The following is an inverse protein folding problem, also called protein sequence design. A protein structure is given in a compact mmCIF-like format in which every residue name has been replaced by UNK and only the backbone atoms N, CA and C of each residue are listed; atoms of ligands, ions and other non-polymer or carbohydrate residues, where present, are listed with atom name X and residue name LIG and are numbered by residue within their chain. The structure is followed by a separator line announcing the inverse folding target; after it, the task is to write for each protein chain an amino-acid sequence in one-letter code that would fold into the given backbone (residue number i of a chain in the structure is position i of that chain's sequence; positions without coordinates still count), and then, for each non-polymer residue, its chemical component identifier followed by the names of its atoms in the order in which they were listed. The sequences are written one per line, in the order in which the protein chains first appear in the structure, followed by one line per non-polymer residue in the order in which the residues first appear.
data_IF_137851370900
#
_entry.id   IF_137851370900
#
_cell.length_a   1.000
_cell.length_b   1.000
_cell.length_c   1.000
_cell.angle_alpha   90.00
_cell.angle_beta   90.00
_cell.angle_gamma   90.00
#
_symmetry.space_group_name_H-M   'P 1'
#
loop_
_entity.id
_entity.type
_entity.pdbx_description
1 polymer ?
#
# COMPACT_ATOMS: atom_id res chain seq x y z
N UNK A 1 12.30 3.67 -10.11
CA UNK A 1 10.52 4.12 -9.64
C UNK A 1 9.98 4.45 -11.43
N UNK A 2 8.51 3.72 -11.31
CA UNK A 2 7.59 4.22 -12.86
C UNK A 2 7.66 5.90 -12.58
N UNK A 3 6.73 6.34 -11.04
CA UNK A 3 6.46 7.20 -10.64
C UNK A 3 7.13 8.58 -11.11
N UNK A 4 6.64 9.91 -11.73
CA UNK A 4 7.25 10.84 -11.61
C UNK A 4 8.12 11.06 -10.66
N UNK A 5 7.65 11.11 -9.37
CA UNK A 5 8.47 11.17 -8.09
C UNK A 5 8.11 9.81 -6.96
N UNK A 6 8.88 9.19 -6.15
CA UNK A 6 8.88 9.04 -5.07
C UNK A 6 7.51 9.34 -4.18
N UNK A 7 6.70 8.09 -4.63
CA UNK A 7 5.90 7.98 -3.54
C UNK A 7 4.44 8.54 -4.19
N UNK A 8 4.47 8.85 -5.40
CA UNK A 8 3.40 9.27 -6.16
C UNK A 8 2.28 8.59 -6.34
N UNK A 9 2.38 7.64 -6.39
CA UNK A 9 1.05 6.59 -6.53
C UNK A 9 0.88 6.07 -5.17
N UNK A 10 1.14 6.72 -4.13
CA UNK A 10 0.72 6.00 -2.68
C UNK A 10 -0.45 7.02 -2.29
N UNK A 11 -1.61 6.88 -2.50
CA UNK A 11 -2.84 7.02 -1.71
C UNK A 11 -2.56 6.57 -0.19
N UNK A 12 -2.31 7.49 0.50
CA UNK A 12 -1.70 7.29 2.23
C UNK A 12 -3.20 7.33 3.05
N UNK A 13 -2.66 6.60 4.27
CA UNK A 13 -3.10 6.56 5.68
C UNK A 13 -2.90 5.33 5.69
N UNK A 14 -1.92 4.86 6.85
CA UNK A 14 -1.22 3.58 7.07
C UNK A 14 -0.61 3.79 8.58
N UNK A 15 -1.37 2.50 9.26
CA UNK A 15 -0.59 2.30 10.54
C UNK A 15 0.44 1.33 10.21
N UNK A 16 1.63 2.24 10.95
CA UNK A 16 2.81 1.87 10.81
C UNK A 16 3.39 1.41 11.88
N UNK A 17 4.32 0.05 12.19
CA UNK A 17 5.39 -0.17 13.18
C UNK A 17 6.43 0.22 13.06
N UNK A 18 7.04 1.09 13.82
CA UNK A 18 8.41 2.19 14.21
C UNK A 18 9.11 0.59 14.01
N UNK A 19 9.42 -0.31 14.42
CA UNK A 19 10.32 -1.50 14.59
C UNK A 19 11.49 -1.19 13.29
N UNK A 20 10.94 -1.41 12.79
CA UNK A 20 12.12 -1.63 11.08
C UNK A 20 12.77 -0.31 11.49
N UNK A 21 11.88 0.73 11.19
CA UNK A 21 12.47 2.33 11.20
C UNK A 21 13.75 2.45 12.06
N UNK A 22 13.31 2.07 13.47
CA UNK A 22 14.10 2.25 14.75
C UNK A 22 15.49 1.29 14.48
N UNK A 23 15.15 0.53 13.58
CA UNK A 23 16.57 -0.74 13.75
C UNK A 23 17.54 -0.22 12.34
N UNK A 24 16.61 0.35 11.36
CA UNK A 24 17.73 0.87 10.10
C UNK A 24 18.16 2.45 10.43
N UNK A 25 17.36 3.38 11.27
CA UNK A 25 17.41 4.70 11.58
C UNK A 25 17.42 4.25 12.93
N UNK A 26 17.89 4.58 13.70
CA UNK A 26 17.75 5.00 15.32
C UNK A 26 17.02 6.20 15.31
N UNK A 27 17.97 7.04 14.58
CA UNK A 27 17.71 9.26 15.29
C UNK A 27 16.55 9.17 13.94
N UNK A 28 15.77 8.50 13.08
CA UNK A 28 14.81 8.54 12.54
C UNK A 28 13.63 10.18 13.05
N UNK A 29 13.67 9.93 14.61
CA UNK A 29 12.88 11.09 15.29
C UNK A 29 13.30 12.44 14.73
N UNK A 30 15.06 12.30 14.99
CA UNK A 30 15.57 13.54 14.92
C UNK A 30 15.84 14.15 13.84
N UNK A 31 15.77 13.06 12.47
CA UNK A 31 16.15 13.21 11.37
C UNK A 31 14.76 14.09 10.61
N UNK A 32 13.37 14.26 11.22
CA UNK A 32 12.31 14.25 10.76
C UNK A 32 11.44 13.51 10.17
N UNK A 33 11.82 11.68 10.60
CA UNK A 33 10.68 11.27 9.91
C UNK A 33 9.25 11.41 9.64
N UNK A 34 9.10 11.58 8.79
CA UNK A 34 7.00 11.71 8.77
C UNK A 34 6.19 10.71 9.70
N UNK A 35 6.69 10.27 10.46
CA UNK A 35 5.63 9.42 11.45
C UNK A 35 4.92 10.28 12.42
N UNK A 36 3.52 10.79 11.26
CA UNK A 36 2.83 11.78 12.02
C UNK A 36 1.94 11.92 13.52
N UNK A 37 1.25 10.49 13.62
CA UNK A 37 0.61 10.87 14.83
C UNK A 37 0.68 9.23 15.19
N UNK A 38 1.15 9.22 16.57
CA UNK A 38 0.91 8.03 17.68
C UNK A 38 0.09 7.38 17.66
N UNK A 39 -0.64 6.44 17.28
CA UNK A 39 -1.56 5.44 18.07
C UNK A 39 -2.09 5.32 19.84
N UNK A 40 -3.22 5.94 19.99
CA UNK A 40 -3.50 6.48 20.91
C UNK A 40 -5.08 5.47 21.52
N UNK A 41 -5.69 5.01 20.43
CA UNK A 41 -6.69 4.86 20.45
C UNK A 41 -6.90 3.74 19.61
N UNK A 42 -7.22 2.66 20.06
CA UNK A 42 -7.16 1.42 19.03
C UNK A 42 -8.92 0.31 19.44
N UNK A 43 -9.47 0.69 18.23
CA UNK A 43 -10.95 0.43 18.30
C UNK A 43 -11.15 -1.43 16.97
N UNK A 44 -12.06 -2.10 17.54
CA UNK A 44 -11.86 -3.17 16.40
C UNK A 44 -13.86 -3.20 16.70
N UNK A 45 -14.50 -2.79 15.52
CA UNK A 45 -16.32 -3.46 16.05
C UNK A 45 -16.87 -4.13 15.05
N UNK A 46 -17.59 -5.27 15.28
CA UNK A 46 -18.51 -5.74 14.63
C UNK A 46 -19.50 -4.61 13.89
N UNK A 47 -20.04 -4.55 12.83
CA UNK A 47 -20.70 -3.64 11.99
C UNK A 47 -22.47 -4.26 12.07
N UNK A 48 -23.40 -3.83 12.19
CA UNK A 48 -24.72 -4.09 11.54
C UNK A 48 -24.89 -2.97 10.63
N UNK A 49 -26.57 -2.95 10.39
CA UNK A 49 -27.05 -2.55 9.72
C UNK A 49 -27.04 -0.57 10.05
N UNK A 50 -27.54 -0.58 11.45
CA UNK A 50 -27.67 0.50 12.21
C UNK A 50 -26.25 0.79 13.43
N UNK A 51 -26.09 -0.05 13.83
CA UNK A 51 -25.04 -0.48 15.37
C UNK A 51 -23.95 -1.51 14.99
N UNK A 52 -23.54 -1.05 16.00
CA UNK A 52 -22.06 -2.22 16.33
C UNK A 52 -21.72 -2.47 17.27
N UNK A 53 -21.10 -3.21 17.65
CA UNK A 53 -20.59 -4.27 18.36
C UNK A 53 -18.84 -3.83 18.91
N UNK A 54 -18.55 -3.42 20.12
CA UNK A 54 -17.01 -3.13 20.10
C UNK A 54 -16.32 -4.71 20.72
N UNK A 55 -15.25 -5.00 19.97
CA UNK A 55 -14.60 -6.07 20.49
C UNK A 55 -14.00 -5.31 21.28
N UNK A 56 -12.91 -6.25 22.63
CA UNK A 56 -12.28 -5.96 23.60
C UNK A 56 -10.50 -5.96 22.61
N UNK A 57 -9.53 -5.00 22.08
CA UNK A 57 -8.51 -5.26 21.39
C UNK A 57 -7.57 -6.31 22.79
N UNK A 58 -7.69 -6.15 23.95
CA UNK A 58 -6.77 -7.47 24.85
C UNK A 58 -6.98 -8.81 24.38
N UNK A 59 -8.65 -9.22 23.47
CA UNK A 59 -8.79 -10.48 23.13
C UNK A 59 -8.45 -10.34 21.59
N UNK A 60 -7.81 -9.94 21.21
CA UNK A 60 -7.93 -9.78 19.58
C UNK A 60 -6.00 -10.35 19.38
N UNK A 61 -5.99 -11.31 18.28
CA UNK A 61 -4.63 -12.10 18.00
C UNK A 61 -3.35 -10.69 18.19
N UNK A 62 -2.18 -10.56 18.44
CA UNK A 62 -1.16 -10.06 18.79
C UNK A 62 -1.10 -8.76 17.86
N UNK A 63 -1.17 -9.34 16.44
CA UNK A 63 -1.27 -8.84 14.97
C UNK A 63 -2.16 -7.89 14.61
N UNK A 64 -3.54 -7.81 15.35
CA UNK A 64 -4.08 -6.63 15.37
C UNK A 64 -4.02 -5.62 16.65
N UNK A 65 -2.64 -5.45 17.02
CA UNK A 65 -2.77 -4.53 18.19
C UNK A 65 -1.93 -3.55 17.42
N UNK A 66 -2.29 -2.14 17.55
CA UNK A 66 -1.74 -0.71 17.29
C UNK A 66 -1.03 -0.44 18.31
N UNK A 67 -1.47 -0.21 19.67
CA UNK A 67 -0.39 0.47 20.65
C UNK A 67 0.93 0.72 20.09
N UNK A 68 1.99 1.85 20.21
CA UNK A 68 2.69 1.96 20.25
C UNK A 68 3.39 2.34 18.52
N UNK A 69 2.31 2.06 17.95
CA UNK A 69 2.44 2.31 16.43
C UNK A 69 1.85 3.98 16.07
N UNK A 70 2.65 4.26 14.31
CA UNK A 70 2.62 5.47 14.03
C UNK A 70 1.26 5.43 12.96
N UNK A 71 0.39 6.08 13.22
CA UNK A 71 -0.27 6.71 11.71
C UNK A 71 0.33 7.72 10.87
N UNK A 72 0.26 7.54 9.33
CA UNK A 72 0.61 8.71 8.51
C UNK A 72 0.77 8.46 7.41
N UNK A 73 1.61 9.09 6.34
CA UNK A 73 1.16 9.14 4.97
C UNK A 73 2.42 8.48 4.76
N UNK A 74 2.47 6.91 4.18
CA UNK A 74 3.18 6.25 3.90
C UNK A 74 4.08 7.06 2.15
N UNK A 75 3.20 7.79 1.60
CA UNK A 75 3.89 8.26 0.69
C UNK A 75 4.91 9.19 1.31
N UNK A 76 4.60 9.71 2.16
CA UNK A 76 5.67 10.80 2.81
C UNK A 76 6.73 10.05 3.17
N UNK A 77 6.32 9.13 4.06
CA UNK A 77 7.62 8.25 4.60
C UNK A 77 8.70 7.54 3.60
N UNK A 78 7.60 7.04 2.58
CA UNK A 78 8.20 6.69 1.36
C UNK A 78 9.45 7.81 0.38
N UNK A 79 8.91 9.33 0.37
CA UNK A 79 10.00 9.94 -0.12
C UNK A 79 10.79 10.59 1.19
N UNK A 80 10.57 10.37 2.37
CA UNK A 80 11.54 10.94 2.69
C UNK A 80 13.04 9.79 3.50
N UNK A 81 12.28 8.68 3.44
CA UNK A 81 13.57 7.20 3.16
C UNK A 81 14.38 7.47 1.59
N UNK A 82 13.68 8.15 0.55
CA UNK A 82 14.19 8.24 -0.38
C UNK A 82 15.21 9.39 -0.51
N UNK A 83 15.48 10.56 0.07
CA UNK A 83 16.40 11.24 0.78
C UNK A 83 17.19 10.58 1.86
N UNK A 84 17.28 10.23 2.43
CA UNK A 84 18.54 8.90 3.27
C UNK A 84 19.32 7.99 2.77
N UNK A 85 18.45 7.16 1.48
CA UNK A 85 18.86 6.66 0.77
C UNK A 85 19.96 7.52 -0.36
N UNK A 86 19.81 8.23 -0.85
CA UNK A 86 20.16 9.58 -1.94
C UNK A 86 21.76 9.80 -1.14
N UNK A 87 20.85 10.34 0.13
CA UNK A 87 22.42 10.96 1.71
C UNK A 87 23.52 9.29 1.60
N UNK A 88 23.33 8.36 1.11
CA UNK A 88 24.18 7.26 1.16
C UNK A 88 24.74 6.97 0.08
N UNK A 89 23.96 7.93 -1.48
CA UNK A 89 25.21 7.62 -2.44
C UNK A 89 24.18 6.58 -3.79
N UNK A 90 22.89 6.00 -3.21
CA UNK A 90 21.95 5.64 -4.16
C UNK A 90 21.46 6.59 -4.85
N UNK A 91 21.37 6.11 -6.31
CA UNK A 91 20.93 6.66 -7.41
C UNK A 91 19.61 6.54 -7.49
N UNK A 92 18.97 7.50 -7.40
CA UNK A 92 16.87 7.18 -7.90
C UNK A 92 16.73 7.64 -8.90
N UNK A 93 16.25 7.07 -10.00
CA UNK A 93 15.45 7.24 -11.15
C UNK A 93 13.87 7.45 -11.47
N UNK A 94 12.97 8.87 -10.62
CA UNK A 94 11.90 9.09 -10.90
C UNK A 94 11.69 8.96 -12.50
N UNK A 95 10.36 8.60 -12.88
CA UNK A 95 9.58 8.64 -14.17
C UNK A 95 10.72 7.78 -14.94
N UNK A 96 11.47 6.31 -14.88
CA UNK A 96 12.08 5.69 -15.30
C UNK A 96 11.20 4.27 -14.70
N UNK A 97 10.57 3.85 -15.61
CA UNK A 97 10.42 2.35 -15.61
C UNK A 97 11.02 1.18 -16.05
N UNK A 98 11.20 0.12 -15.30
CA UNK A 98 12.23 -0.85 -16.13
C UNK A 98 10.82 -1.69 -16.61
N UNK A 99 11.38 -2.07 -17.92
CA UNK A 99 9.99 -2.42 -19.24
C UNK A 99 11.12 -4.00 -19.44
N UNK A 100 11.98 -4.34 -19.24
CA UNK A 100 12.82 -5.59 -19.48
C UNK A 100 13.96 -5.95 -18.78
N UNK A 101 13.69 -7.33 -18.61
CA UNK A 101 15.53 -7.98 -17.93
C UNK A 101 16.45 -8.21 -18.87
N UNK A 102 17.77 -8.12 -18.51
CA UNK A 102 18.64 -8.39 -19.60
C UNK A 102 19.56 -9.88 -18.62
N UNK A 103 19.82 -10.46 -19.60
CA UNK A 103 20.55 -11.95 -19.16
C UNK A 103 21.75 -12.18 -19.19
N UNK A 104 22.77 -12.72 -18.31
CA UNK A 104 24.00 -13.43 -19.20
C UNK A 104 24.01 -14.59 -19.29
N UNK A 105 24.72 -15.24 -20.34
CA UNK A 105 25.10 -16.31 -21.44
C UNK A 105 24.92 -17.71 -20.05
N UNK A 106 24.91 -17.84 -18.93
CA UNK A 106 24.37 -18.21 -17.58
C UNK A 106 22.84 -18.12 -17.79
N UNK A 107 22.22 -17.69 -18.04
CA UNK A 107 20.53 -17.70 -18.06
C UNK A 107 20.45 -16.52 -16.60
N UNK A 108 21.26 -16.56 -15.73
CA UNK A 108 20.81 -15.54 -14.81
C UNK A 108 20.41 -14.61 -14.90
N UNK A 109 19.94 -13.58 -14.36
CA UNK A 109 19.63 -11.84 -14.78
C UNK A 109 20.72 -10.87 -14.54
N UNK A 110 21.44 -10.06 -15.12
CA UNK A 110 22.25 -9.37 -15.73
C UNK A 110 21.96 -8.08 -15.50
N UNK A 111 20.42 -7.52 -15.52
CA UNK A 111 20.03 -6.17 -14.98
C UNK A 111 18.89 -5.92 -15.65
N UNK A 112 18.04 -4.86 -15.73
CA UNK A 112 17.09 -4.25 -16.73
C UNK A 112 17.16 -3.13 -17.20
N UNK A 113 16.09 -3.04 -18.58
CA UNK A 113 15.91 -2.32 -19.06
C UNK A 113 14.79 -1.14 -18.69
N UNK A 114 15.48 0.48 -18.57
CA UNK A 114 14.75 1.28 -17.81
C UNK A 114 14.58 2.74 -18.82
N UNK A 115 13.28 2.99 -18.56
CA UNK A 115 13.33 4.43 -19.47
C UNK A 115 12.50 4.65 -20.86
N UNK A 116 12.73 3.02 -21.29
CA UNK A 116 11.55 2.76 -22.74
C UNK A 116 10.88 4.10 -22.59
N UNK A 117 10.61 4.65 -23.29
CA UNK A 117 9.25 5.68 -23.98
C UNK A 117 9.03 5.96 -25.20
N UNK A 118 8.11 6.31 -25.46
CA UNK A 118 7.13 6.20 -27.20
C UNK A 118 6.81 4.94 -27.81
N UNK A 119 6.42 4.07 -26.89
CA UNK A 119 5.27 2.94 -27.83
C UNK A 119 4.23 3.29 -27.80
N UNK A 120 3.43 3.07 -29.22
CA UNK A 120 2.61 3.61 -29.45
C UNK A 120 1.38 2.01 -28.71
N UNK A 121 0.49 2.19 -28.45
CA UNK A 121 -0.47 1.21 -28.75
C UNK A 121 -0.84 -0.10 -28.92
N UNK A 122 -0.12 -0.05 -30.52
CA UNK A 122 0.16 -1.01 -31.21
C UNK A 122 1.78 -1.67 -31.23
N UNK A 123 1.91 -1.35 -30.00
CA UNK A 123 3.74 -1.95 -29.99
C UNK A 123 4.71 -1.27 -30.25
N UNK A 124 4.34 -0.73 -31.38
CA UNK A 124 5.09 0.21 -32.40
C UNK A 124 6.02 1.10 -32.09
N UNK A 125 7.25 1.35 -32.51
CA UNK A 125 7.72 2.68 -31.69
C UNK A 125 6.92 3.97 -32.55
N UNK A 126 6.90 5.17 -31.94
CA UNK A 126 6.40 6.55 -32.42
C UNK A 126 7.83 7.25 -32.47
N UNK A 127 7.23 8.46 -32.83
CA UNK A 127 8.14 9.54 -32.88
C UNK A 127 8.74 10.13 -31.55
N UNK A 128 8.80 9.86 -30.56
CA UNK A 128 9.08 10.32 -29.32
C UNK A 128 9.56 8.85 -28.69
N UNK A 129 10.27 8.08 -29.42
CA UNK A 129 10.44 6.82 -29.34
C UNK A 129 12.00 7.06 -28.76
N UNK A 130 12.47 6.59 -27.76
CA UNK A 130 13.56 5.93 -26.67
C UNK A 130 13.93 4.91 -26.32
N UNK A 131 15.14 4.13 -26.83
CA UNK A 131 15.28 2.68 -26.20
C UNK A 131 15.57 2.46 -24.78
N UNK A 132 15.27 3.29 -24.20
CA UNK A 132 16.21 3.08 -23.00
C UNK A 132 17.31 3.44 -22.64
N UNK A 133 17.81 2.44 -21.10
CA UNK A 133 19.26 2.18 -21.08
C UNK A 133 18.96 0.92 -20.04
N UNK A 134 19.91 0.24 -20.29
CA UNK A 134 20.66 -0.91 -19.93
C UNK A 134 21.40 -0.57 -18.62
N UNK A 135 20.76 -0.90 -17.28
CA UNK A 135 21.00 -1.02 -15.52
C UNK A 135 21.56 -2.27 -15.20
N UNK A 136 22.83 -2.32 -15.16
CA UNK A 136 23.59 -3.84 -14.57
C UNK A 136 24.22 -3.90 -12.97
N UNK A 137 23.55 -4.61 -12.38
CA UNK A 137 24.25 -4.94 -10.91
C UNK A 137 24.60 -6.50 -11.22
N UNK A 138 25.04 -6.64 -9.62
CA UNK A 138 25.24 -7.74 -9.33
C UNK A 138 24.30 -8.29 -8.89
N UNK A 139 23.08 -7.92 -8.44
CA UNK A 139 21.99 -8.51 -7.44
C UNK A 139 20.92 -7.40 -8.39
N UNK A 140 20.03 -8.07 -8.75
CA UNK A 140 18.67 -7.27 -9.23
C UNK A 140 17.89 -7.52 -8.08
N UNK A 141 16.99 -6.62 -7.08
CA UNK A 141 15.48 -6.57 -6.52
C UNK A 141 14.84 -5.99 -7.16
N UNK A 142 13.58 -6.97 -7.13
CA UNK A 142 11.91 -6.56 -7.65
C UNK A 142 11.53 -6.50 -6.44
N UNK A 143 11.08 -4.88 -6.22
CA UNK A 143 9.66 -4.51 -5.43
C UNK A 143 8.64 -3.98 -5.89
N UNK A 144 8.22 -4.49 -7.52
CA UNK A 144 6.94 -3.96 -8.03
C UNK A 144 5.68 -4.24 -7.32
N UNK A 145 5.41 -4.96 -6.33
CA UNK A 145 4.16 -5.38 -5.74
C UNK A 145 3.95 -6.13 -5.81
N UNK A 146 2.52 -6.58 -5.56
CA UNK A 146 1.62 -7.76 -6.14
C UNK A 146 1.59 -8.66 -7.31
N UNK A 147 1.26 -7.19 -8.44
CA UNK A 147 1.20 -7.47 -9.52
C UNK A 147 1.94 -6.91 -10.69
N UNK A 148 3.16 -6.78 -10.10
CA UNK A 148 4.77 -6.18 -10.89
C UNK A 148 4.69 -7.18 -12.39
N UNK A 149 5.32 -6.49 -13.56
CA UNK A 149 5.24 -6.82 -14.90
C UNK A 149 6.39 -7.44 -14.86
N UNK A 150 7.76 -7.23 -14.19
CA UNK A 150 8.84 -8.37 -14.20
C UNK A 150 8.79 -9.28 -13.36
N UNK A 151 8.18 -9.23 -12.11
CA UNK A 151 7.68 -9.83 -11.11
C UNK A 151 7.33 -11.43 -11.54
N UNK A 152 6.03 -11.11 -12.67
CA UNK A 152 5.15 -11.86 -13.17
C UNK A 152 6.53 -12.68 -14.35
N UNK A 153 6.92 -12.01 -15.14
CA UNK A 153 7.72 -12.72 -15.61
C UNK A 153 8.76 -13.43 -15.18
N UNK A 154 9.78 -13.15 -14.56
CA UNK A 154 10.66 -13.71 -13.29
C UNK A 154 9.97 -14.82 -12.83
N UNK A 155 8.81 -14.93 -12.40
CA UNK A 155 8.07 -16.27 -10.93
C UNK A 155 7.96 -17.06 -12.95
N UNK A 156 7.36 -16.52 -13.74
CA UNK A 156 7.28 -17.94 -15.12
C UNK A 156 8.44 -18.37 -15.55
N UNK A 157 9.65 -17.52 -15.79
CA UNK A 157 11.00 -18.11 -16.60
C UNK A 157 11.61 -19.03 -15.47
N UNK A 158 11.51 -18.59 -14.52
CA UNK A 158 12.16 -19.69 -13.31
C UNK A 158 11.23 -20.31 -12.70
N UNK A 159 9.95 -20.80 -12.84
CA UNK A 159 8.81 -21.35 -12.30
C UNK A 159 9.19 -21.13 -10.64
N UNK A 160 9.39 -19.77 -10.37
CA UNK A 160 9.51 -19.42 -8.57
C UNK A 160 7.42 -19.52 -7.82
N UNK A 161 6.98 -20.22 -8.65
CA UNK A 161 5.58 -20.49 -7.99
C UNK A 161 5.11 -22.03 -8.03
N UNK A 162 5.87 -23.09 -8.13
CA UNK A 162 5.45 -23.96 -8.55
C UNK A 162 5.10 -25.01 -7.76
N UNK A 163 5.54 -24.77 -6.68
CA UNK A 163 4.67 -25.31 -5.10
C UNK A 163 4.24 -24.70 -4.24
N UNK A 164 3.64 -23.18 -5.08
CA UNK A 164 2.91 -22.40 -4.58
C UNK A 164 1.62 -22.62 -4.22
N UNK A 165 0.94 -22.63 -3.33
CA UNK A 165 -1.30 -22.62 -3.11
C UNK A 165 -1.35 -21.32 -3.99
N UNK A 166 -2.34 -21.62 -4.82
CA UNK A 166 -2.86 -20.48 -5.54
C UNK A 166 -3.78 -18.89 -4.49
N UNK A 167 -2.85 -18.12 -5.12
CA UNK A 167 -3.42 -16.76 -4.27
C UNK A 167 -4.47 -16.16 -4.23
N UNK A 168 -5.15 -15.55 -2.96
CA UNK A 168 -5.93 -14.98 -3.01
C UNK A 168 -5.94 -13.76 -2.82
N UNK A 169 -6.60 -12.69 -4.11
CA UNK A 169 -6.49 -11.42 -4.02
C UNK A 169 -7.81 -10.69 -2.98
N UNK A 170 -7.34 -9.83 -2.68
CA UNK A 170 -8.39 -8.70 -1.71
C UNK A 170 -8.30 -7.40 -3.03
N UNK A 171 -9.32 -6.62 -3.09
CA UNK A 171 -9.52 -5.60 -3.79
C UNK A 171 -9.78 -4.12 -2.31
N UNK A 172 -8.80 -3.26 -2.56
CA UNK A 172 -8.95 -2.31 -1.30
C UNK A 172 -9.86 -0.78 -2.26
N UNK A 173 -10.45 -0.44 -1.54
CA UNK A 173 -10.90 1.31 -2.26
C UNK A 173 -10.14 2.14 -0.28
N UNK A 174 -9.78 2.99 -1.06
CA UNK A 174 -9.56 4.03 0.26
C UNK A 174 -9.73 5.54 -0.47
N UNK A 175 -10.32 6.71 0.80
CA UNK A 175 -9.85 8.16 0.83
C UNK A 175 -9.59 8.58 1.62
N UNK A 176 -9.20 9.58 1.67
CA UNK A 176 -8.41 10.78 2.38
C UNK A 176 -9.56 11.79 2.39
N UNK A 177 -10.01 12.42 3.90
CA UNK A 177 -10.92 13.31 3.96
C UNK A 177 -9.95 14.18 5.07
N UNK A 178 -10.55 15.49 5.10
CA UNK A 178 -9.68 16.04 5.45
C UNK A 178 -11.25 16.75 6.52
N UNK A 179 -11.51 16.17 7.88
CA UNK A 179 -12.45 16.83 8.73
C UNK A 179 -12.58 18.49 9.67
N UNK A 180 -13.83 18.43 10.06
CA UNK A 180 -13.58 19.52 10.61
C UNK A 180 -12.86 19.11 12.37
N UNK A 181 -12.28 20.05 13.08
CA UNK A 181 -11.69 19.81 14.39
C UNK A 181 -12.30 19.35 15.38
N UNK A 182 -13.61 19.65 15.26
CA UNK A 182 -14.56 18.88 16.23
C UNK A 182 -14.60 17.31 16.43
N UNK A 183 -14.81 17.27 15.13
CA UNK A 183 -14.88 15.27 14.76
C UNK A 183 -13.18 15.07 14.81
N UNK A 184 -12.47 15.62 14.62
CA UNK A 184 -11.29 14.80 14.41
C UNK A 184 -10.34 14.17 16.21
N UNK A 185 -10.12 12.98 15.77
CA UNK A 185 -9.89 12.54 16.88
C UNK A 185 -8.08 11.88 16.51
N UNK A 186 -7.43 12.51 17.19
CA UNK A 186 -5.43 12.09 16.56
C UNK A 186 -5.44 11.20 17.46
N UNK A 187 -4.67 9.85 16.49
CA UNK A 187 -4.36 9.19 16.96
C UNK A 187 -5.45 7.53 16.99
N UNK A 188 -6.61 7.65 16.58
CA UNK A 188 -7.40 6.90 16.71
C UNK A 188 -7.26 5.65 15.61
N UNK A 189 -7.18 4.62 16.00
CA UNK A 189 -7.34 3.45 14.93
C UNK A 189 -8.78 2.96 14.98
N UNK A 190 -9.48 2.72 13.71
CA UNK A 190 -10.57 1.76 13.86
C UNK A 190 -10.97 0.55 12.94
N UNK A 191 -10.41 -0.20 13.04
CA UNK A 191 -11.01 -1.94 12.01
C UNK A 191 -12.41 -1.91 12.50
N UNK A 192 -13.33 -2.47 11.25
CA UNK A 192 -14.21 -2.86 11.60
C UNK A 192 -14.57 -4.10 10.24
N UNK A 193 -15.18 -5.49 10.91
CA UNK A 193 -16.39 -6.34 9.89
C UNK A 193 -17.58 -6.39 10.10
N UNK A 194 -17.68 -7.07 9.20
CA UNK A 194 -19.38 -7.02 8.81
C UNK A 194 -19.93 -6.35 7.84
N UNK A 195 -21.41 -5.48 8.20
CA UNK A 195 -21.92 -4.63 7.69
C UNK A 195 -21.07 -3.91 6.31
N UNK A 196 -21.09 -3.49 5.15
CA UNK A 196 -22.36 -3.65 4.26
C UNK A 196 -21.80 -5.22 4.16
N UNK A 197 -20.69 -5.49 4.14
CA UNK A 197 -20.57 -7.06 3.56
C UNK A 197 -20.82 -7.94 4.27
N UNK A 198 -22.12 -8.66 3.40
CA UNK A 198 -22.63 -10.33 4.54
C UNK A 198 -21.07 -11.19 4.25
N UNK A 199 -22.29 -12.53 5.33
CA UNK A 199 -21.24 -13.55 6.31
C UNK A 199 -19.89 -14.18 5.08
N UNK A 200 -20.44 -14.09 3.95
CA UNK A 200 -20.00 -15.36 2.83
C UNK A 200 -18.77 -14.51 1.97
N UNK A 201 -18.50 -12.87 1.82
CA UNK A 201 -17.54 -12.11 1.61
C UNK A 201 -16.64 -11.69 2.96
N UNK A 202 -15.39 -12.42 2.87
CA UNK A 202 -14.44 -11.60 3.24
C UNK A 202 -13.82 -10.45 3.35
N UNK A 203 -13.87 -9.37 4.10
CA UNK A 203 -12.82 -8.33 4.08
C UNK A 203 -13.39 -7.21 5.55
N UNK A 204 -13.25 -6.40 4.93
CA UNK A 204 -13.10 -5.52 6.04
C UNK A 204 -12.63 -4.03 5.99
N UNK A 205 -13.52 -3.27 7.09
CA UNK A 205 -13.14 -1.49 6.55
C UNK A 205 -12.14 -1.08 7.66
N UNK A 206 -11.35 0.19 7.43
CA UNK A 206 -10.71 1.17 8.67
C UNK A 206 -11.20 2.44 8.61
N UNK A 207 -10.55 3.10 9.51
CA UNK A 207 -10.30 4.49 9.59
C UNK A 207 -9.85 4.99 10.66
N UNK A 208 -9.04 5.74 10.14
CA UNK A 208 -7.42 6.77 11.06
C UNK A 208 -7.47 8.18 11.04
N UNK A 209 -7.32 8.45 12.29
CA UNK A 209 -7.48 9.97 12.31
C UNK A 209 -6.39 10.48 12.67
N UNK A 210 -5.02 11.11 11.73
CA UNK A 210 -4.09 11.53 11.85
C UNK A 210 -3.78 13.22 11.17
N UNK A 211 -2.28 13.44 11.43
CA UNK A 211 -1.83 14.46 11.03
C UNK A 211 -3.03 16.20 11.16
N UNK A 212 -2.87 17.12 10.06
CA UNK A 212 -3.66 18.44 10.72
C UNK A 212 -4.96 17.89 9.86
N UNK A 213 -6.00 17.29 10.97
CA UNK A 213 -7.47 16.99 10.42
C UNK A 213 -7.26 15.72 9.37
N UNK A 214 -6.67 14.95 9.29
CA UNK A 214 -6.92 14.22 8.36
C UNK A 214 -6.90 12.62 8.54
N UNK A 215 -8.18 11.97 7.88
CA UNK A 215 -8.92 11.05 8.17
C UNK A 215 -8.29 10.02 6.70
N UNK A 216 -8.02 8.71 7.19
CA UNK A 216 -7.88 7.82 5.67
C UNK A 216 -9.25 6.82 6.06
N UNK A 217 -10.02 6.38 5.35
CA UNK A 217 -10.72 5.94 5.06
C UNK A 217 -10.99 4.79 4.21
N UNK A 218 -11.24 3.55 4.30
CA UNK A 218 -11.21 2.58 3.18
C UNK A 218 -12.10 0.99 3.66
N UNK A 219 -12.15 0.53 2.49
CA UNK A 219 -12.33 -1.20 2.71
C UNK A 219 -11.85 -1.61 1.77
N UNK A 220 -11.68 -3.10 2.31
CA UNK A 220 -10.81 -4.15 1.63
C UNK A 220 -12.12 -5.40 1.12
N UNK A 221 -12.09 -5.95 -0.22
CA UNK A 221 -13.09 -7.04 -0.60
C UNK A 221 -12.43 -8.25 -0.88
N UNK A 222 -12.24 -9.16 -0.30
CA UNK A 222 -11.84 -10.30 -0.81
C UNK A 222 -12.32 -10.45 -2.14
N UNK A 223 -11.41 -11.08 -3.40
CA UNK A 223 -12.15 -11.43 -4.66
C UNK A 223 -12.55 -12.45 -4.89
N UNK A 224 -12.39 -13.28 -3.57
CA UNK A 224 -13.11 -14.27 -4.02
C UNK A 224 -14.83 -14.54 -3.75
N UNK A 225 -15.67 -13.65 -3.42
CA UNK A 225 -16.89 -13.34 -3.65
C UNK A 225 -17.82 -14.07 -4.63
N UNK A 226 -18.65 -14.69 -4.03
CA UNK A 226 -19.42 -15.52 -4.87
C UNK A 226 -20.66 -15.02 -5.63
N UNK A 227 -21.15 -13.60 -5.30
CA UNK A 227 -22.46 -13.04 -6.16
C UNK A 227 -21.78 -12.15 -6.93
N UNK A 228 -22.03 -11.76 -8.22
CA UNK A 228 -21.47 -11.41 -9.13
C UNK A 228 -21.78 -9.60 -9.19
N UNK A 229 -22.95 -9.34 -8.57
CA UNK A 229 -23.04 -8.05 -8.76
C UNK A 229 -22.87 -7.26 -7.08
N UNK A 230 -22.61 -8.00 -6.64
CA UNK A 230 -21.33 -7.06 -5.78
C UNK A 230 -20.31 -6.05 -6.33
N UNK A 231 -20.32 -4.77 -6.16
CA UNK A 231 -19.60 -3.62 -6.12
C UNK A 231 -18.73 -3.16 -5.04
N UNK A 232 -17.45 -3.65 -4.94
CA UNK A 232 -16.58 -3.12 -3.52
C UNK A 232 -16.93 -1.64 -3.90
N UNK A 233 -16.87 -0.64 -4.46
CA UNK A 233 -16.77 0.35 -4.61
C UNK A 233 -18.32 1.42 -3.96
N UNK A 234 -19.79 0.21 -4.35
CA UNK A 234 -20.87 0.73 -4.08
C UNK A 234 -20.74 -0.02 -2.66
N UNK A 235 -20.30 -1.00 -1.82
CA UNK A 235 -20.61 -1.41 -0.50
C UNK A 235 -19.29 -0.42 0.12
N UNK A 236 -18.92 0.25 -0.24
CA UNK A 236 -17.50 1.54 0.73
C UNK A 236 -18.69 2.59 0.57
N UNK A 237 -19.40 2.97 -0.49
CA UNK A 237 -20.30 4.18 -0.79
C UNK A 237 -21.35 3.68 1.01
N UNK A 238 -21.96 2.44 0.71
CA UNK A 238 -22.39 2.41 2.00
C UNK A 238 -21.62 2.36 3.31
N UNK A 239 -21.04 1.65 3.26
CA UNK A 239 -20.39 1.71 4.71
C UNK A 239 -19.83 3.44 5.38
N UNK A 240 -19.86 4.33 4.41
CA UNK A 240 -19.54 5.77 4.64
C UNK A 240 -20.57 6.08 5.42
N UNK A 241 -21.79 6.07 5.23
CA UNK A 241 -23.02 6.07 5.87
C UNK A 241 -23.31 5.62 6.83
N UNK A 242 -22.44 4.63 7.46
CA UNK A 242 -22.91 3.91 8.48
C UNK A 242 -22.80 4.73 9.81
N UNK A 243 -23.77 4.83 10.98
CA UNK A 243 -23.80 5.93 11.94
C UNK A 243 -22.06 5.95 13.03
N UNK A 244 -21.70 4.83 12.77
CA UNK A 244 -20.45 4.67 13.81
C UNK A 244 -19.00 5.49 12.56
N UNK A 245 -19.07 5.98 11.49
CA UNK A 245 -18.60 6.24 10.46
C UNK A 245 -18.69 7.60 9.77
N UNK A 246 -20.18 7.81 9.88
CA UNK A 246 -20.96 9.36 10.12
C UNK A 246 -20.98 10.48 10.51
N UNK A 247 -20.29 9.89 12.28
CA UNK A 247 -20.45 10.49 13.47
C UNK A 247 -19.42 12.14 13.24
#
# INVERSE_FOLDING_TARGET
EKGSEVGAHILSGAVMDPKAMTELIPDWKEKGCPFETEVTKDTFLVLGAEGSIALPVFLMPPMLHNHGMYIGSLGNVTRWMATQAEALGVDIYPGFAASALTYREDGSIKGVIAGVMGIGKDGEPTADYSPGMELNGKYVLIGEGVRGSLAKKIIKDFKLDKDSQPQKFGIGVKELWQVPAAQHKPGLVQHTFGWPLGNNVGGGTFLYHFGDRYVAVGMVVHLNYKNPWLSPFEEFQRFKHHPEVAK
#
